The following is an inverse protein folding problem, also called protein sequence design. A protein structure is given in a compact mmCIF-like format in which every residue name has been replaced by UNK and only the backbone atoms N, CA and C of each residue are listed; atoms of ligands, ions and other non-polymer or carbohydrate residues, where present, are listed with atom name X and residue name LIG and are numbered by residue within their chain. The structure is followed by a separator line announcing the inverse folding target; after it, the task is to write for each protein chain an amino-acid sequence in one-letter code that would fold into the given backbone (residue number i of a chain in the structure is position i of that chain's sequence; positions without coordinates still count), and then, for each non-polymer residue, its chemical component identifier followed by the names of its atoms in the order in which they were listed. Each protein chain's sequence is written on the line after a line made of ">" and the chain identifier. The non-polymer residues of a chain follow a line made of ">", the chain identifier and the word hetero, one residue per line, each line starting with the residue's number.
data_IF_983509682244
#
_entry.id   IF_983509682244
#
_cell.length_a   1.000
_cell.length_b   1.000
_cell.length_c   1.000
_cell.angle_alpha   90.00
_cell.angle_beta   90.00
_cell.angle_gamma   90.00
#
_symmetry.space_group_name_H-M   'P 1'
#
loop_
_entity.id
_entity.type
_entity.pdbx_description
1 polymer ?
#
# COMPACT_ATOMS: atom_id res chain seq x y z
N UNK A 1 19.13 -65.95 29.48
CA UNK A 1 18.50 -65.13 29.43
C UNK A 1 18.89 -64.15 28.10
N UNK A 2 17.70 -64.21 27.48
CA UNK A 2 18.04 -63.47 26.03
C UNK A 2 17.54 -61.85 26.13
N UNK A 3 18.26 -61.13 25.10
CA UNK A 3 17.83 -60.10 24.72
C UNK A 3 18.68 -59.28 23.58
N UNK A 4 18.68 -59.05 22.41
CA UNK A 4 19.85 -58.12 21.46
C UNK A 4 19.33 -57.05 21.06
N UNK A 5 19.93 -55.88 21.29
CA UNK A 5 19.77 -55.27 19.85
C UNK A 5 18.67 -54.07 19.75
N UNK A 6 18.67 -53.14 19.43
CA UNK A 6 19.21 -52.40 18.53
C UNK A 6 18.90 -50.75 18.89
N UNK A 7 20.45 -50.04 19.00
CA UNK A 7 20.23 -48.58 18.75
C UNK A 7 19.62 -48.01 17.36
N UNK A 8 18.86 -47.69 17.27
CA UNK A 8 18.32 -46.68 16.12
C UNK A 8 18.54 -45.40 16.25
N UNK A 9 19.47 -44.97 15.21
CA UNK A 9 20.45 -44.01 14.98
C UNK A 9 19.30 -42.75 13.70
N UNK A 10 18.27 -42.33 14.27
CA UNK A 10 17.34 -41.35 13.79
C UNK A 10 18.35 -40.46 12.80
N UNK A 11 18.86 -40.63 11.49
CA UNK A 11 19.70 -39.80 11.01
C UNK A 11 18.58 -38.56 10.38
N UNK A 12 18.61 -36.94 11.48
CA UNK A 12 17.30 -36.13 10.38
C UNK A 12 18.13 -35.62 9.14
N UNK A 13 17.39 -35.76 8.23
CA UNK A 13 17.71 -35.48 6.86
C UNK A 13 17.20 -33.82 6.81
N UNK A 14 18.59 -32.55 6.36
CA UNK A 14 18.74 -31.76 6.49
C UNK A 14 17.83 -31.51 4.95
N UNK A 15 16.72 -31.00 5.03
CA UNK A 15 16.02 -30.85 3.88
C UNK A 15 16.16 -28.88 3.52
N UNK A 16 17.28 -29.06 2.54
CA UNK A 16 17.03 -27.20 2.17
C UNK A 16 15.90 -27.15 1.56
N UNK A 17 15.15 -26.03 2.25
CA UNK A 17 14.14 -25.49 1.83
C UNK A 17 14.48 -24.26 0.29
N UNK A 18 15.12 -24.79 -0.71
CA UNK A 18 15.09 -23.55 -1.34
C UNK A 18 13.47 -23.13 -1.40
N UNK A 19 13.51 -21.83 -2.24
CA UNK A 19 12.27 -21.25 -3.44
C UNK A 19 11.94 -21.96 -4.30
N UNK A 20 10.53 -22.70 -3.95
CA UNK A 20 10.10 -23.49 -4.90
C UNK A 20 9.91 -22.45 -6.26
N UNK A 21 10.82 -22.60 -7.05
CA UNK A 21 10.25 -22.23 -8.33
C UNK A 21 9.32 -23.08 -8.76
N UNK A 22 7.95 -22.51 -9.09
CA UNK A 22 6.78 -23.08 -9.54
C UNK A 22 7.33 -23.02 -10.88
N UNK A 23 7.56 -24.42 -11.36
CA UNK A 23 7.33 -24.69 -12.87
C UNK A 23 6.10 -24.52 -13.08
N UNK A 24 6.17 -23.51 -13.95
CA UNK A 24 4.27 -23.49 -14.65
C UNK A 24 4.11 -24.88 -15.30
N UNK A 25 3.38 -25.74 -14.80
CA UNK A 25 2.74 -27.04 -15.20
C UNK A 25 1.95 -26.13 -16.90
N UNK A 26 2.47 -27.04 -17.80
CA UNK A 26 2.47 -26.99 -19.27
C UNK A 26 0.38 -26.48 -18.98
N UNK A 27 0.25 -25.27 -19.21
CA UNK A 27 -1.43 -24.68 -18.85
C UNK A 27 -1.66 -24.85 -20.30
N UNK A 28 -2.73 -26.28 -19.68
CA UNK A 28 -3.62 -26.96 -20.75
C UNK A 28 -5.00 -26.11 -21.36
N UNK A 29 -4.00 -24.80 -22.18
CA UNK A 29 -4.70 -23.16 -22.70
C UNK A 29 -4.69 -23.34 -24.57
N UNK A 30 -5.15 -22.23 -24.67
CA UNK A 30 -5.00 -22.46 -26.38
C UNK A 30 -3.72 -21.23 -25.90
N UNK A 31 -2.21 -21.56 -26.53
CA UNK A 31 -1.10 -21.05 -26.60
C UNK A 31 -1.10 -19.80 -27.67
N UNK A 32 -2.03 -18.71 -27.20
CA UNK A 32 -1.99 -17.68 -27.63
C UNK A 32 -1.14 -16.47 -26.65
N UNK A 33 -0.80 -15.58 -27.18
CA UNK A 33 0.20 -14.43 -26.77
C UNK A 33 1.83 -15.12 -26.83
N UNK A 34 3.03 -14.57 -25.75
CA UNK A 34 3.94 -15.14 -25.21
C UNK A 34 4.33 -14.59 -24.31
N UNK A 35 5.00 -15.48 -23.27
CA UNK A 35 5.04 -15.17 -22.00
C UNK A 35 6.15 -13.81 -21.96
N UNK A 36 5.33 -12.77 -21.12
CA UNK A 36 6.58 -11.60 -21.02
C UNK A 36 8.00 -11.98 -20.01
N UNK A 37 9.05 -11.52 -20.30
CA UNK A 37 10.36 -11.59 -19.63
C UNK A 37 10.08 -10.91 -18.47
N UNK A 38 10.77 -11.43 -17.49
CA UNK A 38 10.24 -10.70 -15.59
C UNK A 38 11.22 -9.44 -15.63
N UNK A 39 12.11 -8.85 -16.67
CA UNK A 39 11.47 -7.06 -16.36
C UNK A 39 11.05 -6.72 -17.51
N UNK A 40 10.12 -7.68 -18.09
CA UNK A 40 8.96 -6.39 -18.75
C UNK A 40 8.10 -6.74 -17.72
N UNK A 41 7.67 -7.51 -17.22
CA UNK A 41 6.24 -7.64 -15.77
C UNK A 41 7.00 -7.08 -14.83
N UNK A 42 8.05 -6.77 -14.60
CA UNK A 42 8.18 -5.70 -13.31
C UNK A 42 7.93 -4.50 -13.72
N UNK A 43 7.96 -3.99 -14.50
CA UNK A 43 7.35 -2.64 -15.15
C UNK A 43 5.31 -2.10 -14.96
N UNK A 44 4.89 -3.74 -15.05
CA UNK A 44 3.79 -3.89 -14.56
C UNK A 44 3.00 -3.63 -13.36
N UNK A 45 3.76 -4.60 -12.80
CA UNK A 45 3.58 -5.64 -11.25
C UNK A 45 4.20 -4.18 -10.46
N UNK A 46 2.86 -3.35 -10.26
CA UNK A 46 3.04 -1.64 -9.49
C UNK A 46 1.99 -2.02 -8.38
N UNK A 47 1.16 -2.91 -8.13
CA UNK A 47 -0.19 -2.72 -7.06
C UNK A 47 0.63 -3.10 -5.88
N UNK A 48 -0.26 -2.25 -5.34
CA UNK A 48 -0.20 -1.79 -3.58
C UNK A 48 -1.10 -2.64 -2.91
N UNK A 49 -0.50 -3.55 -1.90
CA UNK A 49 -1.79 -4.17 -1.09
C UNK A 49 -2.09 -3.15 0.23
N UNK A 50 -3.30 -3.77 0.42
CA UNK A 50 -3.75 -3.36 2.51
C UNK A 50 -2.62 -3.51 3.14
N UNK A 51 -1.84 -4.36 3.20
CA UNK A 51 -1.07 -5.14 4.14
C UNK A 51 0.87 -5.10 3.47
N UNK A 52 0.29 -3.53 2.67
CA UNK A 52 2.18 -3.39 2.32
C UNK A 52 2.96 -4.32 1.24
N UNK A 53 2.11 -5.32 0.78
CA UNK A 53 2.95 -5.78 -0.12
C UNK A 53 3.13 -4.81 -1.45
N UNK A 54 4.16 -4.68 -2.45
CA UNK A 54 4.52 -4.10 -3.54
C UNK A 54 4.96 -2.70 -3.01
N UNK A 55 4.71 -2.16 -2.03
CA UNK A 55 5.42 -0.92 -1.30
C UNK A 55 6.74 -0.64 -2.48
N UNK A 56 7.52 0.00 -2.84
CA UNK A 56 8.71 0.46 -2.71
C UNK A 56 9.88 0.70 -1.98
N UNK A 57 10.77 0.72 -1.20
CA UNK A 57 11.89 1.18 -0.51
C UNK A 57 11.80 2.55 -0.76
N UNK A 58 12.12 2.91 0.66
CA UNK A 58 11.63 4.61 1.01
C UNK A 58 11.05 5.66 2.19
N UNK A 59 11.19 6.42 2.34
CA UNK A 59 10.71 6.90 2.96
C UNK A 59 10.21 8.85 3.27
N UNK A 60 9.53 9.22 3.71
CA UNK A 60 8.70 10.60 4.08
C UNK A 60 8.48 10.74 5.37
N UNK A 61 8.36 12.39 5.43
CA UNK A 61 7.85 12.69 6.83
C UNK A 61 7.01 14.15 6.54
N UNK A 62 5.99 14.15 7.09
CA UNK A 62 4.58 15.35 7.23
C UNK A 62 5.64 16.41 6.38
N UNK A 63 6.69 17.33 7.32
CA UNK A 63 7.34 18.42 6.98
C UNK A 63 7.83 18.11 5.46
N UNK A 64 8.66 17.19 5.31
CA UNK A 64 8.82 17.21 3.43
C UNK A 64 7.83 17.26 2.58
N UNK A 65 6.50 16.17 3.07
CA UNK A 65 5.80 16.37 2.14
C UNK A 65 4.40 17.54 2.04
N UNK A 66 4.76 18.32 3.19
CA UNK A 66 4.05 19.71 3.26
C UNK A 66 4.83 20.74 2.17
N UNK A 67 6.09 20.69 2.10
CA UNK A 67 6.76 21.19 1.15
C UNK A 67 6.44 20.82 -0.31
N UNK A 68 6.68 19.54 -0.83
CA UNK A 68 5.89 18.70 -1.54
C UNK A 68 4.60 18.91 -2.44
N UNK A 69 3.66 19.38 -1.33
CA UNK A 69 2.75 19.61 -1.58
C UNK A 69 1.79 21.05 -1.82
N UNK A 70 2.61 21.75 -1.69
CA UNK A 70 2.72 22.88 -1.99
C UNK A 70 2.95 23.59 -3.43
N UNK A 71 3.79 22.39 -3.47
CA UNK A 71 4.63 22.64 -4.51
C UNK A 71 4.24 21.50 -6.21
N UNK A 72 3.33 20.76 -6.09
CA UNK A 72 3.03 19.73 -6.87
C UNK A 72 0.94 19.40 -6.49
N UNK A 73 0.63 20.02 -5.51
CA UNK A 73 -0.19 19.39 -5.36
C UNK A 73 -1.69 20.73 -5.38
N UNK A 74 -1.35 21.70 -4.50
CA UNK A 74 -1.79 22.81 -3.71
C UNK A 74 -3.16 23.55 -5.19
N UNK A 75 -2.32 23.41 -6.37
CA UNK A 75 -3.00 24.69 -7.18
C UNK A 75 -4.48 23.96 -7.56
N UNK A 76 -4.23 22.87 -7.35
CA UNK A 76 -5.58 22.21 -8.01
C UNK A 76 -6.65 21.75 -6.56
N UNK A 77 -6.02 21.26 -5.51
CA UNK A 77 -6.19 21.06 -4.31
C UNK A 77 -6.97 21.69 -2.89
N UNK A 78 -6.20 23.02 -2.79
CA UNK A 78 -6.26 24.44 -2.36
C UNK A 78 -4.90 23.95 -1.35
N UNK A 79 -4.53 25.30 -1.14
CA UNK A 79 -3.68 25.03 0.03
C UNK A 79 -3.49 25.00 0.98
N UNK A 80 -4.57 24.47 1.83
CA UNK A 80 -4.64 23.82 3.03
C UNK A 80 -5.73 22.00 2.67
N UNK A 81 -5.57 21.41 1.46
CA UNK A 81 -6.53 20.89 1.02
C UNK A 81 -8.13 20.62 1.14
N UNK A 82 -8.90 22.04 1.40
CA UNK A 82 -10.01 21.89 0.86
C UNK A 82 -10.62 21.90 -0.31
N UNK A 83 -9.73 21.79 -1.16
CA UNK A 83 -10.29 21.38 -2.64
C UNK A 83 -10.24 22.88 -3.27
N UNK A 84 -9.92 23.12 -4.32
CA UNK A 84 -10.42 23.91 -5.27
C UNK A 84 -11.12 23.68 -6.94
N UNK A 85 -9.91 23.21 -7.42
CA UNK A 85 -10.49 22.61 -8.97
C UNK A 85 -10.65 21.29 -9.05
N UNK A 86 -10.35 20.36 -7.96
CA UNK A 86 -10.35 19.04 -7.96
C UNK A 86 -10.68 18.99 -6.43
N UNK A 87 -11.03 17.59 -5.96
CA UNK A 87 -11.80 17.56 -4.47
C UNK A 87 -10.88 17.84 -3.60
N UNK A 88 -11.48 17.72 -2.27
CA UNK A 88 -11.01 18.09 -1.13
C UNK A 88 -10.05 16.78 -0.74
N UNK A 89 -9.02 17.17 0.29
CA UNK A 89 -8.48 15.78 0.44
C UNK A 89 -7.93 16.07 1.66
N UNK A 90 -8.41 17.40 3.02
CA UNK A 90 -8.07 17.20 3.99
C UNK A 90 -9.32 17.39 4.90
N UNK A 91 -10.11 16.82 6.22
CA UNK A 91 -11.22 17.11 6.67
C UNK A 91 -11.13 16.69 8.13
N UNK A 92 -12.00 16.75 8.74
CA UNK A 92 -11.73 15.49 9.87
C UNK A 92 -11.84 14.45 10.06
N UNK A 93 -10.99 13.47 11.01
CA UNK A 93 -10.95 12.13 10.81
C UNK A 93 -11.72 11.66 11.61
N UNK A 94 -13.10 11.47 11.04
CA UNK A 94 -13.99 10.75 11.70
C UNK A 94 -14.73 10.20 10.25
N UNK A 95 -15.32 8.72 10.66
CA UNK A 95 -16.40 8.00 9.17
C UNK A 95 -17.97 9.22 8.91
N UNK A 96 -18.09 9.58 7.58
CA UNK A 96 -18.89 10.56 7.31
C UNK A 96 -20.09 10.03 7.80
N UNK A 97 -21.02 10.95 7.87
CA UNK A 97 -22.78 11.16 8.56
C UNK A 97 -23.50 11.44 7.49
N UNK A 98 -24.75 10.97 7.89
CA UNK A 98 -25.98 11.99 6.70
C UNK A 98 -25.41 13.70 6.95
N UNK A 99 -25.65 13.93 8.23
CA UNK A 99 -25.28 15.49 8.60
C UNK A 99 -23.91 15.98 7.89
N UNK A 100 -22.73 15.12 8.17
CA UNK A 100 -21.90 15.56 7.43
C UNK A 100 -20.54 14.34 6.41
N UNK A 101 -21.30 14.58 5.05
CA UNK A 101 -21.23 13.23 4.24
C UNK A 101 -19.52 13.17 3.62
N UNK A 102 -18.96 14.40 4.06
CA UNK A 102 -17.39 14.52 3.12
C UNK A 102 -16.87 13.23 3.27
N UNK A 103 -16.37 12.98 1.99
CA UNK A 103 -15.50 11.53 2.29
C UNK A 103 -13.95 12.01 1.92
N UNK A 104 -13.38 12.78 2.40
CA UNK A 104 -11.63 13.34 2.68
C UNK A 104 -10.99 11.92 3.15
N UNK A 105 -9.91 12.01 2.67
CA UNK A 105 -9.13 10.67 3.04
C UNK A 105 -8.97 10.17 4.80
N UNK A 106 -8.90 11.26 5.58
CA UNK A 106 -8.90 11.10 7.50
C UNK A 106 -10.48 10.40 7.30
N UNK A 107 -11.31 10.94 6.55
CA UNK A 107 -12.64 10.63 6.89
C UNK A 107 -13.18 9.20 6.41
N UNK A 108 -12.77 9.20 5.23
CA UNK A 108 -13.70 7.40 4.68
C UNK A 108 -12.52 6.26 4.10
N UNK A 109 -11.45 7.13 3.63
CA UNK A 109 -10.18 5.89 3.37
C UNK A 109 -10.10 5.11 4.14
N UNK A 110 -10.34 4.07 3.89
CA UNK A 110 -10.13 2.84 4.74
C UNK A 110 -8.66 2.51 5.16
N UNK A 111 -7.53 2.50 4.31
CA UNK A 111 -6.45 2.17 4.07
C UNK A 111 -5.14 3.26 3.74
N UNK A 112 -4.50 3.30 4.18
CA UNK A 112 -3.26 4.53 4.03
C UNK A 112 -2.10 4.24 2.97
N UNK A 113 -2.28 2.87 2.50
CA UNK A 113 -1.62 2.20 1.12
C UNK A 113 -2.08 2.64 0.26
N UNK A 114 -3.81 2.71 0.02
CA UNK A 114 -4.29 2.97 -1.01
C UNK A 114 -4.28 4.43 -1.61
N UNK A 115 -4.20 5.49 -0.77
CA UNK A 115 -3.58 7.08 -0.30
C UNK A 115 -2.34 6.57 -1.26
N UNK A 116 -1.14 6.22 -0.65
CA UNK A 116 0.57 5.77 -1.59
C UNK A 116 -0.04 5.33 -2.83
N UNK A 117 -0.64 4.51 -3.16
CA UNK A 117 -0.75 3.82 -4.49
C UNK A 117 -1.14 4.89 -5.57
N UNK A 118 -3.04 5.36 -4.98
CA UNK A 118 -3.07 6.66 -6.09
C UNK A 118 -2.12 7.77 -6.03
N UNK A 119 -1.12 8.36 -5.21
CA UNK A 119 -0.35 8.99 -5.59
C UNK A 119 0.20 8.94 -6.44
N UNK A 120 1.06 7.60 -6.14
CA UNK A 120 2.05 6.84 -7.21
C UNK A 120 2.04 6.69 -8.44
N UNK A 121 0.55 6.47 -9.02
CA UNK A 121 -0.02 5.60 -9.84
C UNK A 121 -0.63 7.20 -10.84
N UNK A 122 -1.14 7.83 -10.17
CA UNK A 122 -1.80 8.76 -10.63
C UNK A 122 -1.96 10.18 -10.54
N UNK A 123 -1.01 10.42 -9.93
CA UNK A 123 -0.99 11.90 -9.31
C UNK A 123 0.78 12.50 -9.65
N UNK A 124 0.70 13.73 -9.87
CA UNK A 124 0.09 14.49 -10.33
C UNK A 124 -0.67 14.52 -11.85
N UNK A 125 -1.87 14.41 -12.47
CA UNK A 125 -2.39 14.23 -13.40
C UNK A 125 -2.12 14.82 -14.39
N UNK A 126 -1.18 15.80 -14.56
CA UNK A 126 -0.49 16.16 -15.93
C UNK A 126 0.82 15.42 -15.73
N UNK A 127 1.57 14.35 -14.86
CA UNK A 127 2.01 13.84 -14.96
C UNK A 127 2.33 12.33 -14.24
N UNK A 128 1.62 11.65 -14.34
CA UNK A 128 1.34 10.04 -13.61
C UNK A 128 2.60 9.53 -13.47
N UNK A 129 2.72 9.12 -12.22
CA UNK A 129 4.12 7.90 -11.70
C UNK A 129 5.50 9.23 -12.32
N UNK A 130 5.62 10.02 -12.00
CA UNK A 130 6.43 10.87 -12.05
C UNK A 130 6.99 10.97 -10.61
N UNK A 131 6.39 10.68 -9.50
CA UNK A 131 7.04 10.84 -8.21
C UNK A 131 7.59 9.93 -7.68
N UNK A 132 9.02 10.27 -7.05
CA UNK A 132 9.71 9.25 -6.68
C UNK A 132 9.37 8.40 -5.08
N UNK A 133 9.65 7.70 -4.93
CA UNK A 133 8.92 6.76 -3.37
C UNK A 133 9.14 7.65 -2.23
N UNK A 134 9.81 7.89 -2.16
CA UNK A 134 10.20 8.95 -0.50
C UNK A 134 9.26 10.36 -1.11
N UNK A 135 9.05 10.83 -2.80
CA UNK A 135 8.37 12.03 -2.66
C UNK A 135 6.57 11.27 -2.13
N UNK A 136 6.21 10.14 -2.51
CA UNK A 136 4.93 9.43 -2.48
C UNK A 136 4.46 9.34 -0.90
N UNK A 137 5.73 9.07 -0.22
CA UNK A 137 5.58 8.49 1.05
C UNK A 137 6.09 9.69 2.12
N UNK A 138 6.32 11.01 1.36
CA UNK A 138 6.24 12.27 2.18
C UNK A 138 4.94 12.81 2.06
N UNK A 139 4.60 12.64 0.65
CA UNK A 139 3.13 13.39 0.34
C UNK A 139 2.10 12.83 1.34
N UNK A 140 2.18 10.97 1.41
CA UNK A 140 1.04 10.14 1.80
C UNK A 140 1.12 11.06 3.51
N UNK A 141 2.24 11.21 4.50
CA UNK A 141 2.64 11.47 5.60
C UNK A 141 1.86 12.52 5.81
N UNK A 142 1.86 13.46 4.96
CA UNK A 142 1.67 15.01 5.07
C UNK A 142 0.17 14.75 5.29
N UNK A 143 -0.56 14.59 4.32
CA UNK A 143 -2.16 14.04 3.92
C UNK A 143 -2.53 13.07 5.37
N UNK A 144 -1.92 12.51 5.59
CA UNK A 144 -2.77 11.38 6.80
C UNK A 144 -2.25 12.36 8.00
N UNK A 145 -0.95 13.36 8.22
CA UNK A 145 -0.68 13.85 9.35
C UNK A 145 -2.00 14.87 9.12
N UNK A 146 -1.66 15.93 7.96
CA UNK A 146 -3.16 16.56 8.11
C UNK A 146 -4.36 16.59 8.46
N UNK A 147 -4.51 15.32 7.84
CA UNK A 147 -6.13 14.92 8.62
C UNK A 147 -5.80 14.36 9.98
N UNK A 148 -4.77 14.68 10.97
CA UNK A 148 -4.92 14.04 11.86
C UNK A 148 -4.97 12.66 12.36
N UNK A 149 -4.61 11.40 11.31
CA UNK A 149 -4.30 10.35 11.56
C UNK A 149 -2.74 9.53 12.40
N UNK A 150 -1.89 10.62 12.17
CA UNK A 150 -0.60 10.39 12.25
C UNK A 150 0.14 11.65 12.94
N UNK A 151 1.12 11.67 13.60
CA UNK A 151 1.97 12.40 14.08
C UNK A 151 2.64 13.16 12.91
N UNK A 152 3.06 14.92 13.24
CA UNK A 152 3.76 15.12 12.23
C UNK A 152 5.46 14.39 11.78
N UNK A 153 5.70 14.27 13.25
CA UNK A 153 7.07 13.65 13.50
C UNK A 153 7.27 12.31 13.06
N UNK A 154 6.20 11.33 12.64
CA UNK A 154 6.06 9.97 12.14
C UNK A 154 6.52 9.89 10.53
N UNK A 155 7.38 8.90 10.75
CA UNK A 155 8.26 8.48 9.47
C UNK A 155 7.64 7.68 8.72
N UNK A 156 7.25 7.48 7.37
CA UNK A 156 6.42 6.64 6.52
C UNK A 156 7.72 5.67 5.80
N UNK A 157 7.54 4.42 5.51
CA UNK A 157 8.22 3.98 5.17
C UNK A 157 7.34 2.31 4.69
N UNK A 158 7.68 1.53 3.71
CA UNK A 158 7.31 0.29 3.35
C UNK A 158 7.03 -0.75 4.69
N UNK A 159 7.48 -0.32 5.49
CA UNK A 159 7.16 -1.10 6.99
C UNK A 159 6.24 -0.14 7.91
N UNK A 160 6.31 1.01 8.21
CA UNK A 160 5.04 1.54 8.89
C UNK A 160 3.66 1.93 8.04
N UNK A 161 3.67 2.48 7.33
CA UNK A 161 2.96 2.76 6.56
C UNK A 161 1.76 2.12 6.75
N UNK A 162 2.25 0.51 6.33
CA UNK A 162 0.42 -0.57 6.02
C UNK A 162 -0.32 -0.67 7.93
N UNK A 163 0.89 0.00 8.82
CA UNK A 163 0.55 -0.40 10.30
C UNK A 163 -0.82 1.15 10.51
N UNK A 164 -1.11 1.90 10.02
CA UNK A 164 -1.54 3.10 10.14
C UNK A 164 -3.34 2.59 9.84
N UNK A 165 -3.53 2.58 10.88
CA UNK A 165 -5.50 2.35 11.29
C UNK A 165 -5.79 3.75 10.86
N UNK A 166 -6.50 3.40 9.51
CA UNK A 166 -7.42 5.39 9.43
C UNK A 166 -8.62 4.96 9.89
N UNK A 167 -9.10 5.86 10.62
CA UNK A 167 -10.44 6.61 11.29
C UNK A 167 -11.66 5.29 10.85
N UNK A 168 -12.07 5.39 9.66
CA UNK A 168 -13.07 4.54 8.90
C UNK A 168 -12.76 3.04 8.09
N UNK A 169 -11.76 2.31 9.05
CA UNK A 169 -10.93 1.19 8.39
C UNK A 169 -12.23 0.12 8.74
N UNK A 170 -13.07 0.27 9.34
CA UNK A 170 -14.24 -0.20 9.60
C UNK A 170 -15.49 -0.40 9.19
N UNK A 171 -15.50 0.39 8.46
CA UNK A 171 -16.93 1.44 8.15
C UNK A 171 -17.11 0.46 6.49
N UNK A 172 -16.41 -0.45 5.92
CA UNK A 172 -17.18 -0.87 4.62
C UNK A 172 -17.56 -2.49 5.03
N UNK A 173 -18.89 -2.73 4.37
CA UNK A 173 -18.85 -4.04 3.93
C UNK A 173 -18.63 -4.61 2.95
N UNK A 174 -17.67 -5.65 2.86
CA UNK A 174 -17.29 -6.77 2.06
C UNK A 174 -18.36 -7.86 1.60
N UNK A 175 -18.70 -7.40 0.24
CA UNK A 175 -19.96 -8.26 -0.12
C UNK A 175 -19.14 -9.58 -0.68
N UNK A 176 -18.19 -9.79 -0.50
CA UNK A 176 -17.47 -10.98 -1.52
C UNK A 176 -16.73 -11.75 -0.28
N UNK A 177 -17.13 -11.71 0.63
CA UNK A 177 -16.25 -12.49 1.53
C UNK A 177 -16.92 -13.24 2.51
N UNK A 178 -17.68 -14.60 1.95
CA UNK A 178 -18.11 -15.72 3.09
C UNK A 178 -16.77 -15.56 4.30
N UNK A 179 -17.50 -15.16 5.22
CA UNK A 179 -16.58 -15.59 6.51
C UNK A 179 -16.73 -16.84 7.15
N UNK A 180 -15.76 -17.75 6.61
CA UNK A 180 -15.29 -19.07 7.08
C UNK A 180 -14.77 -19.10 8.26
#
# INVERSE_FOLDING_TARGET
>A
MSMPRHLALAIALAGAIGPARGDVAALKAPKLGTPLKPAEVSKWDRTIFPDGRGLPPGRGTAEEGRSLYAAKCASCHGARGEGATAEDLIGPPKPPTPDNPNKTIGAYWPFATTVFDFIARSMPPAAPGSLSGDEVYALTAFLLSANGVIKEDEVMTAATLPKVKMPNRDGFVWIDVEAK
#
